data_IF_771780118639
#
_entry.id   IF_771780118639
#
_cell.length_a   1.000
_cell.length_b   1.000
_cell.length_c   1.000
_cell.angle_alpha   90.00
_cell.angle_beta   90.00
_cell.angle_gamma   90.00
#
_symmetry.space_group_name_H-M   'P 1'
#
loop_
_entity.id
_entity.type
_entity.pdbx_description
1 polymer ?
#
# COMPACT_ATOMS: atom_id res chain seq x y z
N UNK A 1 15.83 5.22 8.53
CA UNK A 1 14.50 4.08 8.10
C UNK A 1 14.48 3.47 7.07
N UNK A 2 14.50 2.11 6.94
CA UNK A 2 13.93 1.07 5.41
C UNK A 2 13.37 1.56 4.59
N UNK A 3 13.11 1.52 3.45
CA UNK A 3 12.75 1.77 1.94
C UNK A 3 11.37 1.38 2.06
N UNK A 4 10.83 0.40 3.46
CA UNK A 4 9.47 -0.38 3.36
C UNK A 4 8.59 0.24 4.15
N UNK A 5 8.97 1.75 4.97
CA UNK A 5 8.69 2.27 5.92
C UNK A 5 7.96 3.49 5.59
N UNK A 6 8.34 4.00 4.40
CA UNK A 6 7.58 4.70 3.66
C UNK A 6 6.33 4.06 2.25
N UNK A 7 6.53 3.01 1.97
CA UNK A 7 5.55 2.41 1.08
C UNK A 7 5.05 1.63 1.99
N UNK A 8 4.75 0.94 3.42
CA UNK A 8 3.59 0.64 3.65
C UNK A 8 2.57 1.31 4.48
N UNK A 9 3.03 2.54 4.31
CA UNK A 9 1.31 3.57 4.50
C UNK A 9 1.23 5.30 3.47
N UNK A 10 2.15 4.75 2.49
CA UNK A 10 1.96 5.86 1.32
C UNK A 10 0.51 5.85 0.54
N UNK A 11 -0.60 5.20 0.84
CA UNK A 11 -1.60 5.74 0.33
C UNK A 11 -2.82 6.65 1.22
N UNK A 12 -2.30 6.93 2.63
CA UNK A 12 -2.30 7.41 3.54
C UNK A 12 -2.61 8.83 3.50
N UNK A 13 -1.20 9.18 2.55
CA UNK A 13 -0.70 10.53 2.36
C UNK A 13 -1.14 11.04 1.31
N UNK A 14 -1.75 9.76 0.16
CA UNK A 14 -2.19 10.11 -0.60
C UNK A 14 -3.96 10.58 -0.31
N UNK A 15 -4.45 10.30 0.44
CA UNK A 15 -5.73 10.80 1.26
C UNK A 15 -5.64 12.06 1.74
N UNK A 16 -4.23 12.46 2.68
CA UNK A 16 -4.09 13.97 3.07
C UNK A 16 -2.86 14.38 2.72
N UNK A 17 -2.22 14.74 1.71
CA UNK A 17 -1.31 14.82 1.28
C UNK A 17 -0.70 16.57 1.62
N UNK A 18 -1.08 17.18 2.26
CA UNK A 18 -1.09 18.59 2.96
C UNK A 18 -1.10 18.75 4.04
N UNK A 19 -1.40 17.49 4.84
CA UNK A 19 -1.93 17.70 6.02
C UNK A 19 -0.36 17.48 6.96
N UNK A 20 0.67 18.32 7.52
CA UNK A 20 1.58 18.47 8.39
C UNK A 20 1.90 18.20 9.83
N UNK A 21 0.21 18.02 10.67
CA UNK A 21 -0.16 17.78 11.63
C UNK A 21 -0.44 17.01 12.18
N UNK A 22 -1.11 15.48 11.08
CA UNK A 22 -1.39 14.40 11.47
C UNK A 22 -0.72 13.64 10.16
N UNK A 23 -1.12 12.20 10.48
CA UNK A 23 -0.74 11.09 9.28
C UNK A 23 -1.89 11.39 7.94
N UNK A 24 -3.22 11.22 8.55
CA UNK A 24 -4.77 11.61 7.85
C UNK A 24 -5.63 11.98 8.62
N UNK A 25 -6.16 13.41 8.44
CA UNK A 25 -7.42 13.78 8.73
C UNK A 25 -8.60 12.69 9.00
N UNK A 26 -9.32 12.68 10.02
CA UNK A 26 -10.72 11.62 10.10
C UNK A 26 -10.98 12.21 9.13
N UNK A 27 -11.61 13.32 8.80
CA UNK A 27 -12.26 13.74 7.11
C UNK A 27 -12.01 12.92 5.82
N UNK A 28 -10.84 13.51 5.86
CA UNK A 28 -10.19 12.84 4.55
C UNK A 28 -10.06 11.04 4.85
N UNK A 29 -9.86 10.43 5.26
CA UNK A 29 -9.76 8.92 5.82
C UNK A 29 -11.29 8.62 5.54
N UNK A 30 -12.16 9.05 5.85
CA UNK A 30 -13.41 8.94 5.83
C UNK A 30 -14.30 8.95 4.06
N UNK A 31 -13.43 10.29 4.03
CA UNK A 31 -13.83 10.48 2.44
C UNK A 31 -13.45 9.74 1.40
N UNK A 32 -12.75 9.20 1.48
CA UNK A 32 -11.85 8.80 0.33
C UNK A 32 -11.76 6.86 1.12
N UNK A 33 -12.15 6.29 2.44
CA UNK A 33 -12.23 5.07 2.89
C UNK A 33 -11.10 4.45 2.32
N UNK A 34 -11.28 2.98 1.97
CA UNK A 34 -10.26 2.04 1.79
C UNK A 34 -9.83 1.92 0.39
N UNK A 35 -8.71 1.54 0.06
CA UNK A 35 -8.00 0.90 -1.39
C UNK A 35 -8.68 -0.09 -1.64
N UNK A 36 -10.19 -0.04 -2.74
CA UNK A 36 -11.04 -1.13 -3.50
C UNK A 36 -10.21 -2.11 -4.01
N UNK A 37 -9.04 -1.75 -4.94
CA UNK A 37 -8.67 -2.64 -6.12
C UNK A 37 -6.79 -2.04 -5.43
N UNK A 38 -6.10 -2.89 -5.04
CA UNK A 38 -4.78 -3.03 -5.37
C UNK A 38 -3.78 -4.04 -6.70
N UNK A 39 -3.36 -2.92 -7.57
CA UNK A 39 -2.63 -4.09 -8.25
C UNK A 39 -1.41 -4.05 -8.08
N UNK A 40 -0.78 -5.46 -8.36
CA UNK A 40 0.95 -5.37 -8.30
C UNK A 40 1.27 -7.07 -8.46
N UNK A 41 2.28 -7.12 -8.82
CA UNK A 41 3.03 -7.80 -9.08
C UNK A 41 3.53 -8.73 -7.71
N UNK A 42 3.39 -10.37 -8.12
CA UNK A 42 3.54 -10.88 -6.90
C UNK A 42 4.84 -10.81 -5.96
N UNK A 43 5.75 -10.48 -6.74
CA UNK A 43 6.99 -9.98 -5.69
C UNK A 43 7.18 -9.23 -4.24
N UNK A 44 5.61 -8.68 -4.43
CA UNK A 44 5.70 -7.42 -3.74
C UNK A 44 4.46 -7.81 -2.44
N UNK A 45 4.55 -9.46 -2.89
CA UNK A 45 3.07 -10.13 -1.31
C UNK A 45 4.27 -10.09 -0.16
N UNK A 46 5.16 -10.99 -0.36
CA UNK A 46 5.69 -11.45 0.84
C UNK A 46 6.83 -10.36 1.31
N UNK A 47 6.55 -8.96 0.68
CA UNK A 47 7.55 -7.84 1.31
C UNK A 47 6.19 -6.64 1.63
N UNK A 48 5.66 -6.10 0.88
CA UNK A 48 5.12 -4.63 1.07
C UNK A 48 3.56 -4.95 1.87
N UNK A 49 2.86 -6.12 1.32
CA UNK A 49 1.50 -6.27 1.66
C UNK A 49 1.71 -6.59 3.04
N UNK A 50 2.85 -7.31 3.74
CA UNK A 50 2.95 -7.56 5.31
C UNK A 50 3.15 -6.67 5.98
N UNK A 51 4.04 -5.43 5.63
CA UNK A 51 4.20 -4.22 6.32
C UNK A 51 2.82 -4.02 6.13
N UNK A 52 2.38 -3.39 4.77
CA UNK A 52 1.24 -2.62 4.76
C UNK A 52 -0.06 -2.96 6.28
N UNK A 53 -0.15 -4.58 5.73
CA UNK A 53 -1.05 -4.84 6.69
C UNK A 53 -0.49 -4.69 8.34
N UNK A 54 0.24 -5.18 8.70
CA UNK A 54 1.02 -4.90 9.90
C UNK A 54 0.76 -2.94 10.54
N UNK A 55 0.91 -2.23 9.43
CA UNK A 55 0.89 -0.83 9.82
C UNK A 55 -0.66 -0.40 9.87
N UNK A 56 -1.33 -0.91 9.06
CA UNK A 56 -3.06 -0.48 9.02
C UNK A 56 -3.53 -1.40 10.57
N UNK A 57 -3.40 -2.71 11.02
CA UNK A 57 -3.70 -3.01 11.95
C UNK A 57 -3.21 -2.28 13.34
N UNK A 58 -1.92 -1.91 13.29
CA UNK A 58 -1.42 -1.32 14.30
C UNK A 58 -2.26 0.35 14.67
N UNK A 59 -2.51 1.26 13.42
CA UNK A 59 -3.24 2.32 13.28
C UNK A 59 -4.45 2.23 13.65
N UNK A 60 -4.61 0.99 12.89
CA UNK A 60 -6.43 0.58 13.73
C UNK A 60 -6.66 0.60 15.14
N UNK A 61 -5.60 -0.42 15.74
CA UNK A 61 -5.92 -0.70 17.63
C UNK A 61 -5.53 0.94 18.01
N UNK A 62 -4.98 1.67 17.59
CA UNK A 62 -4.60 2.98 18.00
C UNK A 62 -6.01 4.31 17.91
N UNK A 63 -6.37 3.59 16.86
CA UNK A 63 -7.72 4.77 16.58
C UNK A 63 -7.54 5.87 15.67
N UNK A 64 -6.74 5.77 14.84
CA UNK A 64 -6.27 6.86 13.41
C UNK A 64 -6.69 6.25 11.97
N UNK A 65 -7.23 5.08 12.24
CA UNK A 65 -7.88 4.34 10.83
C UNK A 65 -8.68 4.11 11.29
N UNK A 66 -9.83 3.84 10.48
CA UNK A 66 -11.31 3.46 10.82
C UNK A 66 -11.75 1.73 10.01
N UNK A 67 -10.69 1.42 8.94
CA UNK A 67 -10.55 -0.01 8.80
C UNK A 67 -9.64 -1.40 9.26
N UNK A 68 -9.49 -2.25 9.06
CA UNK A 68 -8.77 -2.86 9.84
C UNK A 68 -7.46 -3.83 8.83
N UNK A 69 -7.95 -3.51 7.08
CA UNK A 69 -7.21 -4.52 6.40
C UNK A 69 -7.14 -3.36 5.53
N UNK A 70 -5.96 -2.67 4.73
CA UNK A 70 -5.49 -1.75 3.83
C UNK A 70 -6.00 -1.58 2.39
N UNK A 71 -6.27 -2.90 2.11
CA UNK A 71 -6.64 -3.10 0.62
C UNK A 71 -8.26 -4.73 0.87
N UNK A 72 -9.08 -3.81 -0.11
CA UNK A 72 -10.09 -4.81 -0.41
C UNK A 72 -10.13 -6.16 -1.57
N UNK A 73 -9.43 -5.78 -2.05
CA UNK A 73 -8.98 -6.76 -3.17
C UNK A 73 -8.23 -6.46 -3.77
N UNK A 74 -6.99 -7.44 -3.65
CA UNK A 74 -5.27 -7.71 -4.66
C UNK A 74 -6.02 -8.45 -5.86
N UNK A 75 -5.28 -7.78 -7.15
CA UNK A 75 -5.24 -8.12 -8.21
C UNK A 75 -4.01 -8.37 -8.59
N UNK A 76 -3.03 -9.71 -9.13
CA UNK A 76 -1.92 -9.99 -9.42
C UNK A 76 -1.69 -9.75 -10.88
N UNK A 77 -1.03 -8.61 -11.40
CA UNK A 77 -0.52 -8.64 -12.70
C UNK A 77 0.29 -9.84 -12.86
N UNK A 78 0.06 -10.27 -14.40
CA UNK A 78 1.20 -11.21 -15.33
C UNK A 78 2.38 -10.29 -15.06
N UNK A 79 3.29 -11.41 -15.12
CA UNK A 79 5.03 -10.99 -16.17
C UNK A 79 5.08 -10.31 -17.45
N UNK A 80 5.48 -9.15 -17.96
CA UNK A 80 5.89 -9.05 -19.18
C UNK A 80 7.16 -9.80 -19.43
N UNK A 81 7.24 -10.78 -20.53
CA UNK A 81 8.83 -11.25 -20.85
C UNK A 81 8.99 -10.40 -22.09
N UNK A 82 10.48 -10.57 -21.91
CA UNK A 82 11.09 -9.67 -22.87
C UNK A 82 11.07 -11.19 -24.21
N UNK A 83 11.42 -10.83 -25.14
CA UNK A 83 11.75 -11.70 -26.77
C UNK A 83 12.19 -13.13 -26.47
N UNK A 84 13.22 -12.70 -25.50
CA UNK A 84 13.82 -13.97 -25.08
C UNK A 84 13.46 -14.92 -24.11
N UNK A 85 12.42 -14.67 -23.60
CA UNK A 85 11.47 -15.13 -22.82
C UNK A 85 11.89 -15.47 -21.40
N UNK A 86 12.56 -14.13 -20.82
CA UNK A 86 12.98 -13.74 -19.49
C UNK A 86 11.73 -12.75 -18.87
N UNK A 87 12.14 -11.97 -17.93
CA UNK A 87 11.12 -11.72 -17.19
C UNK A 87 11.75 -9.63 -17.58
N UNK A 88 11.15 -9.25 -17.89
CA UNK A 88 11.75 -7.98 -18.67
C UNK A 88 12.23 -7.16 -17.41
N UNK A 89 13.44 -6.49 -17.28
CA UNK A 89 14.03 -6.02 -16.52
C UNK A 89 14.99 -4.82 -16.76
N UNK A 90 15.73 -4.21 -16.05
CA UNK A 90 16.98 -3.28 -16.75
C UNK A 90 18.05 -3.99 -15.90
N UNK A 91 17.52 -5.04 -15.27
CA UNK A 91 19.26 -5.91 -14.76
C UNK A 91 19.42 -6.58 -15.59
N UNK A 92 18.73 -6.79 -16.93
CA UNK A 92 18.39 -7.91 -18.03
C UNK A 92 17.37 -8.25 -18.77
#
# INVERSE_FOLDING_TARGET
MPGRAGSSRYRLRYMDNKNDKALVSPENENYRGNVDVYVGGAEHVTRHMIYARFRQKFLFDIGIVTKEEPFEKYHKVGLIMAEDGRKMSKRR
#
